data_IF_249367782128
#
_entry.id   IF_249367782128
#
_cell.length_a   1.000
_cell.length_b   1.000
_cell.length_c   1.000
_cell.angle_alpha   90.00
_cell.angle_beta   90.00
_cell.angle_gamma   90.00
#
_symmetry.space_group_name_H-M   'P 1'
#
loop_
_entity.id
_entity.type
_entity.pdbx_description
1 polymer ?
#
# COMPACT_ATOMS: atom_id res chain seq x y z
N UNK A 1 15.56 -9.07 -0.13
CA UNK A 1 15.17 -7.86 -1.00
C UNK A 1 15.15 -8.57 -2.39
N UNK A 2 13.54 -8.44 -2.86
CA UNK A 2 13.67 -9.31 -4.50
C UNK A 2 13.91 -7.99 -4.89
N UNK A 3 14.34 -7.74 -5.96
CA UNK A 3 14.40 -6.17 -6.63
C UNK A 3 13.36 -5.87 -7.79
N UNK A 4 12.58 -5.46 -7.99
CA UNK A 4 11.24 -5.55 -8.82
C UNK A 4 11.95 -5.14 -10.55
N UNK A 5 11.99 -5.59 -11.32
CA UNK A 5 11.74 -5.15 -13.14
C UNK A 5 11.12 -4.28 -13.02
N UNK A 6 11.61 -2.77 -12.93
CA UNK A 6 11.11 -1.46 -13.19
C UNK A 6 12.03 -0.83 -13.91
N UNK A 7 12.01 -0.51 -14.77
CA UNK A 7 12.82 0.76 -15.37
C UNK A 7 13.48 1.77 -14.27
N UNK A 8 14.39 2.07 -13.68
CA UNK A 8 14.46 3.43 -12.66
C UNK A 8 14.16 4.64 -13.65
N UNK A 9 13.50 5.37 -12.19
CA UNK A 9 13.14 6.19 -12.41
C UNK A 9 10.92 6.40 -12.90
N UNK A 10 10.87 5.14 -13.32
CA UNK A 10 9.38 4.74 -13.83
C UNK A 10 8.54 5.26 -12.38
N UNK A 11 7.28 5.60 -12.43
CA UNK A 11 6.31 5.90 -11.73
C UNK A 11 6.21 4.40 -10.96
N UNK A 12 5.63 4.65 -9.60
CA UNK A 12 4.94 3.77 -9.17
C UNK A 12 3.97 3.58 -8.17
N UNK A 13 3.43 2.34 -7.50
CA UNK A 13 1.92 3.01 -6.28
C UNK A 13 3.15 2.36 -4.97
N UNK A 14 3.26 2.88 -3.86
CA UNK A 14 3.85 2.88 -2.52
C UNK A 14 2.66 3.01 -1.88
N UNK A 15 2.27 1.27 -1.17
CA UNK A 15 1.09 1.05 0.04
C UNK A 15 2.19 1.07 1.32
N UNK A 16 1.59 2.12 1.99
CA UNK A 16 2.35 1.91 3.38
C UNK A 16 0.96 1.20 4.43
N UNK A 17 1.08 0.32 5.19
CA UNK A 17 0.62 -0.48 5.63
C UNK A 17 0.88 -0.74 7.18
N UNK A 18 -0.19 0.00 7.86
CA UNK A 18 0.10 0.04 9.18
C UNK A 18 -1.12 -0.80 10.04
N UNK A 19 -0.10 -1.56 11.06
CA UNK A 19 -0.97 -2.70 11.62
C UNK A 19 -1.25 -2.03 12.76
N UNK A 20 -2.33 -1.88 13.38
CA UNK A 20 -2.55 -1.51 15.05
C UNK A 20 -3.21 -2.74 15.62
N UNK A 21 -2.80 -2.87 17.34
CA UNK A 21 -3.78 -3.87 17.57
C UNK A 21 -5.10 -3.34 18.06
N UNK A 22 -5.62 -4.13 18.77
CA UNK A 22 -7.78 -3.76 18.93
C UNK A 22 -7.62 -2.40 19.92
N UNK A 23 -6.66 -2.20 20.87
CA UNK A 23 -6.53 -0.70 21.92
C UNK A 23 -6.03 0.30 20.65
N UNK A 24 -5.69 0.48 19.55
CA UNK A 24 -4.96 1.04 18.25
C UNK A 24 -3.70 1.17 18.57
N UNK A 25 -2.89 0.92 19.19
CA UNK A 25 -1.21 0.40 19.65
C UNK A 25 -0.78 0.37 18.16
N UNK A 26 0.21 0.93 17.53
CA UNK A 26 0.72 0.42 16.30
C UNK A 26 1.66 -0.94 16.55
N UNK A 27 1.39 -1.93 15.88
CA UNK A 27 2.11 -3.31 15.99
C UNK A 27 3.31 -3.35 14.51
N UNK A 28 3.20 -3.23 14.17
CA UNK A 28 4.22 -2.75 12.70
C UNK A 28 3.55 -1.74 11.53
N UNK A 29 4.26 -1.61 10.45
CA UNK A 29 4.32 -1.17 9.34
C UNK A 29 5.13 -1.54 8.70
N UNK A 30 4.40 -1.16 7.10
CA UNK A 30 4.87 -2.30 6.01
C UNK A 30 5.08 -1.72 4.71
N UNK A 31 6.15 -1.35 4.18
CA UNK A 31 6.13 -0.54 2.80
C UNK A 31 6.30 -1.51 1.63
N UNK A 32 5.66 -1.33 0.62
CA UNK A 32 5.36 -2.33 -0.69
C UNK A 32 5.29 -1.43 -1.69
N UNK A 33 6.30 -1.21 -2.85
CA UNK A 33 6.06 -0.62 -3.63
C UNK A 33 5.60 -1.31 -5.41
N UNK A 34 4.56 -1.28 -6.06
CA UNK A 34 4.63 -1.83 -7.04
C UNK A 34 4.86 -0.87 -7.94
N UNK A 35 5.44 -1.74 -9.43
CA UNK A 35 5.50 -1.01 -11.38
C UNK A 35 3.83 -0.54 -11.25
N UNK A 36 3.73 0.55 -11.82
CA UNK A 36 2.67 1.22 -12.68
C UNK A 36 2.14 0.35 -13.64
N UNK A 37 2.67 -0.60 -14.51
CA UNK A 37 2.51 -1.16 -15.46
C UNK A 37 1.27 -2.37 -15.34
N UNK A 38 1.64 -2.98 -13.92
CA UNK A 38 1.22 -4.35 -13.53
C UNK A 38 0.05 -4.83 -11.98
N UNK A 39 0.05 -3.31 -11.57
CA UNK A 39 -1.29 -3.41 -10.66
C UNK A 39 -2.16 -2.02 -10.41
N UNK A 40 -3.04 -2.83 -10.19
CA UNK A 40 -4.53 -1.42 -9.92
C UNK A 40 -5.02 -1.68 -8.56
N UNK A 41 -4.86 -0.52 -8.04
CA UNK A 41 -5.68 -0.55 -6.59
C UNK A 41 -7.39 -0.43 -6.90
N UNK A 42 -8.26 -1.42 -5.89
CA UNK A 42 -9.40 -0.75 -6.01
C UNK A 42 -9.91 -0.91 -4.39
N UNK A 43 -10.52 -0.16 -4.29
CA UNK A 43 -11.23 0.09 -3.14
C UNK A 43 -12.60 0.21 -2.99
N UNK A 44 -13.41 -0.15 -2.63
CA UNK A 44 -14.84 -0.37 -1.58
C UNK A 44 -15.00 0.86 -0.25
N UNK A 45 -15.49 2.09 -0.91
CA UNK A 45 -15.76 2.73 -0.02
C UNK A 45 -17.41 3.16 0.39
N UNK A 46 -17.03 3.11 1.53
CA UNK A 46 -18.74 2.97 2.37
C UNK A 46 -18.71 4.37 2.72
N UNK A 47 -20.04 4.91 2.12
CA UNK A 47 -20.56 6.30 2.51
C UNK A 47 -21.45 6.12 4.03
N UNK A 48 -20.50 6.88 4.73
CA UNK A 48 -20.83 7.47 6.36
C UNK A 48 -22.09 8.01 6.09
N UNK A 49 -23.51 7.83 7.09
CA UNK A 49 -24.52 8.40 7.10
C UNK A 49 -24.40 9.54 8.50
N UNK A 50 -24.02 10.66 8.02
CA UNK A 50 -23.94 12.36 8.77
C UNK A 50 -25.34 12.12 8.99
#
# INVERSE_FOLDING_TARGET
MHCFKAQSGALGLAIIRQYRDEPGGLIAVSESVYPTDRFTLTMQMKRDKV
#
